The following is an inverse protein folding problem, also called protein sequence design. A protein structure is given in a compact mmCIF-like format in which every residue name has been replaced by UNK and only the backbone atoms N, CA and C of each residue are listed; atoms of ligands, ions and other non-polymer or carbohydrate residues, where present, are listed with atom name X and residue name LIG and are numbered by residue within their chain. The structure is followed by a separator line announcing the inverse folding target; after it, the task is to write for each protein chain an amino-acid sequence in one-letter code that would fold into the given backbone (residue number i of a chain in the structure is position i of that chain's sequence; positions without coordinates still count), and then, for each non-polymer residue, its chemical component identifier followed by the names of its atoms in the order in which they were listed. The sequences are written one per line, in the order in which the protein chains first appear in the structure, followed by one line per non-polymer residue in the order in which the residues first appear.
data_IF_405030559259
#
_entry.id   IF_405030559259
#
_cell.length_a   1.000
_cell.length_b   1.000
_cell.length_c   1.000
_cell.angle_alpha   90.00
_cell.angle_beta   90.00
_cell.angle_gamma   90.00
#
_symmetry.space_group_name_H-M   'P 1'
#
loop_
_entity.id
_entity.type
_entity.pdbx_description
1 polymer ?
#
# COMPACT_ATOMS: atom_id res chain seq x y z
N UNK A 1 32.69 9.58 -12.97
CA UNK A 1 32.53 8.84 -11.70
C UNK A 1 31.15 8.68 -11.66
N UNK A 2 30.19 7.39 -11.78
CA UNK A 2 28.84 6.99 -11.77
C UNK A 2 28.26 7.46 -10.84
N UNK A 3 27.53 8.67 -10.74
CA UNK A 3 26.40 9.20 -9.50
C UNK A 3 25.00 7.86 -8.90
N UNK A 4 24.98 7.29 -10.45
CA UNK A 4 24.32 6.08 -9.85
C UNK A 4 24.69 4.48 -8.97
N UNK A 5 25.93 4.68 -8.99
CA UNK A 5 26.63 3.34 -8.11
C UNK A 5 26.59 3.74 -6.95
N UNK A 6 26.97 5.65 -6.31
CA UNK A 6 27.22 5.37 -5.24
C UNK A 6 26.49 5.43 -4.50
N UNK A 7 27.12 4.77 -3.09
CA UNK A 7 25.83 4.97 -1.81
C UNK A 7 24.79 6.13 -1.80
N UNK A 8 23.91 5.53 -1.11
CA UNK A 8 22.81 6.89 -1.07
C UNK A 8 21.94 6.35 0.49
N UNK A 9 22.00 7.79 1.30
CA UNK A 9 21.69 7.48 2.86
C UNK A 9 20.68 8.26 2.99
N UNK A 10 19.43 7.56 3.20
CA UNK A 10 17.81 7.51 3.64
C UNK A 10 17.42 7.61 5.28
N UNK A 11 17.38 8.80 5.55
CA UNK A 11 17.52 9.01 7.34
C UNK A 11 18.06 8.26 7.58
N UNK A 12 17.85 7.08 8.68
CA UNK A 12 18.79 5.91 9.60
C UNK A 12 19.07 4.46 8.15
N UNK A 13 18.51 4.83 6.69
CA UNK A 13 18.78 3.41 6.05
C UNK A 13 20.01 3.97 4.90
N UNK A 14 21.31 2.93 5.20
CA UNK A 14 21.65 3.06 4.07
C UNK A 14 21.85 2.09 2.82
N UNK A 15 21.79 2.63 1.60
CA UNK A 15 21.79 2.61 0.30
C UNK A 15 23.06 1.84 -0.66
N UNK A 16 23.17 0.93 -0.95
CA UNK A 16 24.50 0.55 -1.71
C UNK A 16 23.94 1.16 -3.01
N UNK A 17 23.70 1.66 -3.29
CA UNK A 17 23.79 2.24 -4.99
C UNK A 17 22.22 3.18 -4.88
N UNK A 18 21.81 3.53 -5.63
CA UNK A 18 20.44 4.23 -6.16
C UNK A 18 19.57 3.78 -7.44
N UNK A 19 19.66 2.91 -7.50
CA UNK A 19 19.09 1.65 -8.22
C UNK A 19 17.81 1.19 -7.30
N UNK A 20 16.55 1.18 -7.66
CA UNK A 20 15.38 0.68 -7.07
C UNK A 20 14.34 0.09 -7.84
N UNK A 21 13.63 -1.11 -7.29
CA UNK A 21 12.30 -1.55 -8.05
C UNK A 21 11.51 -1.10 -7.44
N UNK A 22 10.97 -0.46 -8.27
CA UNK A 22 9.43 0.17 -8.00
C UNK A 22 8.22 -0.58 -7.73
N UNK A 23 7.84 -0.35 -6.67
CA UNK A 23 6.12 -0.87 -6.74
C UNK A 23 5.41 -1.77 -7.47
N UNK A 24 4.65 -2.91 -7.74
CA UNK A 24 4.42 -3.26 -8.83
C UNK A 24 3.62 -4.73 -8.04
N UNK A 25 2.48 -4.99 -8.69
CA UNK A 25 1.73 -6.41 -8.40
C UNK A 25 2.20 -7.21 -9.39
N UNK A 26 2.96 -8.54 -9.18
CA UNK A 26 3.49 -9.28 -10.28
C UNK A 26 2.32 -10.07 -10.12
N UNK A 27 1.22 -10.30 -9.66
CA UNK A 27 0.08 -11.17 -9.83
C UNK A 27 0.72 -12.51 -9.09
N UNK A 28 1.37 -12.72 -8.03
CA UNK A 28 2.18 -14.40 -8.04
C UNK A 28 1.61 -14.06 -6.13
N UNK A 29 0.76 -13.99 -5.68
CA UNK A 29 0.26 -13.51 -4.61
C UNK A 29 -0.58 -15.13 -4.43
N UNK A 30 -0.62 -15.97 -3.21
CA UNK A 30 -1.40 -17.00 -2.83
C UNK A 30 -2.27 -16.23 -1.50
N UNK A 31 -3.46 -16.76 -1.27
CA UNK A 31 -4.33 -16.54 -0.12
C UNK A 31 -4.03 -15.24 0.43
N UNK A 32 -3.66 -13.88 -0.34
CA UNK A 32 -3.19 -12.99 0.07
C UNK A 32 -1.50 -12.78 0.98
N UNK A 33 -1.21 -13.86 0.85
CA UNK A 33 0.65 -13.87 0.89
C UNK A 33 1.75 -14.00 0.15
N UNK A 34 2.68 -13.45 0.14
CA UNK A 34 4.23 -12.97 -0.69
C UNK A 34 4.42 -14.61 -0.36
N UNK A 35 4.15 -15.98 -0.74
CA UNK A 35 5.07 -17.06 -0.81
C UNK A 35 6.04 -17.27 -1.66
N UNK A 36 6.82 -18.28 -2.00
CA UNK A 36 7.62 -18.67 -2.39
C UNK A 36 8.05 -18.04 -3.82
N UNK A 37 6.99 -18.10 -4.71
CA UNK A 37 7.28 -17.58 -5.83
C UNK A 37 7.35 -15.72 -5.90
N UNK A 38 6.32 -15.23 -5.23
CA UNK A 38 6.56 -13.91 -5.02
C UNK A 38 7.66 -13.47 -4.25
N UNK A 39 8.45 -14.31 -3.35
CA UNK A 39 9.83 -13.81 -2.64
C UNK A 39 10.68 -14.35 -3.56
N UNK A 40 10.84 -14.90 -4.42
CA UNK A 40 11.70 -15.68 -5.19
C UNK A 40 11.96 -14.29 -5.58
N UNK A 41 11.11 -13.75 -6.65
CA UNK A 41 11.12 -12.65 -7.47
C UNK A 41 11.41 -11.83 -7.34
N UNK A 42 11.28 -11.04 -5.36
CA UNK A 42 12.17 -9.85 -5.24
C UNK A 42 13.81 -10.12 -4.48
N UNK A 43 13.83 -11.49 -4.30
CA UNK A 43 15.22 -12.07 -3.95
C UNK A 43 16.25 -11.88 -5.28
N UNK A 44 15.70 -12.17 -5.93
CA UNK A 44 16.55 -12.35 -7.74
C UNK A 44 16.72 -11.24 -7.97
N UNK A 45 16.19 -10.24 -8.10
CA UNK A 45 16.45 -8.64 -7.84
C UNK A 45 17.62 -8.26 -6.84
N UNK A 46 17.58 -8.54 -5.66
CA UNK A 46 18.35 -8.19 -4.72
C UNK A 46 19.73 -8.77 -5.04
N UNK A 47 19.62 -10.20 -5.38
CA UNK A 47 21.02 -10.98 -5.97
C UNK A 47 21.47 -10.26 -7.15
N UNK A 48 20.64 -9.92 -8.22
CA UNK A 48 21.12 -8.61 -9.35
C UNK A 48 21.67 -7.26 -8.86
N UNK A 49 21.76 -7.14 -7.50
CA UNK A 49 22.16 -5.49 -7.39
C UNK A 49 22.00 -4.77 -6.84
N UNK A 50 20.21 -4.56 -7.10
CA UNK A 50 19.79 -2.89 -6.80
C UNK A 50 19.63 -2.36 -5.13
N UNK A 51 19.54 -1.43 -4.73
CA UNK A 51 19.71 -0.83 -3.56
C UNK A 51 18.55 -1.61 -2.86
N UNK A 52 17.18 -1.32 -3.23
CA UNK A 52 15.97 -1.14 -2.48
C UNK A 52 15.08 -1.96 -3.54
N UNK A 53 14.31 -2.92 -2.97
CA UNK A 53 13.15 -3.33 -3.76
C UNK A 53 11.72 -3.12 -3.06
N UNK A 54 10.85 -2.18 -3.66
CA UNK A 54 9.32 -2.37 -2.88
C UNK A 54 8.47 -3.07 -3.46
N UNK A 55 7.11 -3.71 -2.61
CA UNK A 55 6.65 -4.61 -2.23
C UNK A 55 5.44 -4.27 -2.98
N UNK A 56 4.67 -5.20 -3.12
CA UNK A 56 2.96 -4.81 -2.64
C UNK A 56 2.23 -4.54 -3.32
N UNK A 57 2.89 -3.32 -4.31
CA UNK A 57 2.30 -2.64 -5.90
C UNK A 57 0.63 -2.08 -5.34
N UNK A 58 0.56 -2.07 -4.27
CA UNK A 58 -0.90 -1.72 -3.67
C UNK A 58 -1.28 -3.15 -2.61
N UNK A 59 -0.22 -3.40 -1.80
CA UNK A 59 -0.85 -4.39 -0.63
C UNK A 59 -2.16 -3.61 0.02
N UNK A 60 -3.05 -4.68 0.32
CA UNK A 60 -4.37 -3.90 1.04
C UNK A 60 -4.68 -4.34 2.34
N UNK A 61 -4.91 -3.39 3.16
CA UNK A 61 -5.03 -2.95 4.27
C UNK A 61 -6.25 -3.62 5.18
N UNK A 62 -7.59 -3.49 4.33
CA UNK A 62 -8.60 -3.67 5.26
C UNK A 62 -9.48 -4.69 3.96
N UNK A 63 -11.11 -4.91 4.62
CA UNK A 63 -11.66 -6.14 4.29
C UNK A 63 -12.10 -5.86 2.99
N UNK A 64 -12.82 -4.52 3.36
CA UNK A 64 -13.51 -3.39 2.38
C UNK A 64 -13.02 -2.95 1.25
N UNK A 65 -11.33 -3.41 1.14
CA UNK A 65 -10.07 -3.00 0.16
C UNK A 65 -9.86 -4.27 -0.84
N UNK A 66 -11.34 -5.11 -1.40
CA UNK A 66 -10.83 -6.46 -1.64
C UNK A 66 -9.67 -6.26 -3.06
N UNK A 67 -9.38 -7.81 -3.54
CA UNK A 67 -8.13 -7.98 -4.48
C UNK A 67 -8.57 -7.50 -5.54
N UNK A 68 -8.37 -7.00 -6.64
CA UNK A 68 -9.19 -7.16 -8.26
C UNK A 68 -7.90 -7.85 -9.26
N UNK A 69 -6.39 -7.69 -8.39
CA UNK A 69 -5.20 -8.06 -9.03
C UNK A 69 -4.12 -8.48 -8.67
N UNK A 70 -4.47 -9.55 -7.65
CA UNK A 70 -3.76 -9.88 -7.26
C UNK A 70 -2.94 -9.19 -6.16
N UNK A 71 -3.44 -8.83 -4.94
CA UNK A 71 -2.73 -7.78 -3.99
C UNK A 71 -2.79 -8.37 -2.92
N UNK A 72 -1.09 -8.21 -2.19
CA UNK A 72 -0.95 -8.47 -0.73
C UNK A 72 -2.17 -8.22 0.11
N UNK A 73 -2.45 -8.98 1.26
CA UNK A 73 -2.86 -8.65 2.22
C UNK A 73 -2.64 -8.58 3.89
N UNK A 74 -2.38 -7.29 4.16
CA UNK A 74 -2.08 -6.91 5.39
C UNK A 74 -3.03 -5.97 6.39
N UNK A 75 -4.27 -6.91 6.14
CA UNK A 75 -5.17 -6.26 7.05
C UNK A 75 -5.22 -7.06 8.31
N UNK A 76 -4.86 -8.72 8.58
CA UNK A 76 -4.76 -9.62 9.70
C UNK A 76 -3.16 -9.89 10.13
N UNK A 77 -2.57 -10.76 10.91
CA UNK A 77 -1.56 -11.36 11.36
C UNK A 77 -1.09 -11.95 11.22
N UNK A 78 -1.73 -12.86 9.90
CA UNK A 78 -1.45 -14.06 9.00
C UNK A 78 -0.26 -13.85 8.32
N UNK A 79 -0.10 -12.29 7.41
CA UNK A 79 0.65 -11.64 6.55
C UNK A 79 2.29 -12.00 7.41
N UNK A 80 2.70 -11.65 8.26
CA UNK A 80 3.97 -11.54 9.24
C UNK A 80 4.86 -12.75 8.94
N UNK A 81 4.56 -13.96 9.34
CA UNK A 81 5.65 -14.83 9.32
C UNK A 81 6.16 -14.65 6.98
N UNK A 82 5.44 -14.54 6.47
CA UNK A 82 5.50 -14.42 5.40
C UNK A 82 6.34 -13.27 4.81
N UNK A 83 5.87 -11.84 5.45
CA UNK A 83 6.97 -10.77 5.19
C UNK A 83 8.16 -10.80 5.62
N UNK A 84 8.68 -11.41 6.86
CA UNK A 84 9.71 -11.81 7.56
C UNK A 84 10.32 -13.01 6.81
N UNK A 85 10.01 -13.73 6.31
CA UNK A 85 10.60 -14.60 5.32
C UNK A 85 10.75 -14.15 4.31
N UNK A 86 10.17 -13.18 3.50
CA UNK A 86 10.73 -12.29 2.15
C UNK A 86 11.43 -11.13 2.34
N UNK A 87 11.77 -10.72 4.00
CA UNK A 87 12.12 -9.53 4.13
C UNK A 87 13.48 -10.14 4.59
N UNK A 88 13.58 -11.18 5.20
CA UNK A 88 15.33 -11.62 5.14
C UNK A 88 15.93 -12.47 3.79
N UNK A 89 15.00 -12.99 3.18
CA UNK A 89 15.80 -13.72 2.07
C UNK A 89 16.26 -11.80 0.94
N UNK A 90 15.53 -10.90 0.83
CA UNK A 90 15.69 -10.01 0.42
C UNK A 90 17.14 -9.58 1.35
N UNK A 91 17.21 -9.38 2.17
CA UNK A 91 18.51 -8.54 3.03
C UNK A 91 19.58 -9.19 3.35
N UNK A 92 18.85 -10.86 3.00
CA UNK A 92 20.96 -11.51 2.87
C UNK A 92 21.06 -11.53 1.75
N UNK A 93 20.94 -10.54 0.41
CA UNK A 93 21.43 -10.16 -0.80
C UNK A 93 22.02 -8.15 -0.24
N UNK A 94 22.36 -7.87 0.81
CA UNK A 94 22.57 -6.55 0.77
C UNK A 94 21.55 -5.48 -0.31
N UNK A 95 19.94 -6.11 -0.37
CA UNK A 95 19.08 -5.11 -0.61
C UNK A 95 18.03 -4.55 0.73
N UNK A 96 17.68 -3.24 0.46
CA UNK A 96 16.55 -2.95 1.40
C UNK A 96 15.54 -3.29 0.79
N UNK A 97 14.54 -3.84 1.76
CA UNK A 97 12.94 -3.62 1.19
C UNK A 97 12.10 -2.79 2.03
N UNK A 98 10.69 -2.32 1.00
CA UNK A 98 9.69 -1.55 1.27
C UNK A 98 8.85 -1.91 1.12
N UNK A 99 7.45 -1.92 1.45
CA UNK A 99 6.22 -2.18 1.25
C UNK A 99 5.20 -1.15 0.76
N UNK A 100 4.68 -1.11 -0.39
CA UNK A 100 3.40 0.22 -0.09
C UNK A 100 2.02 0.10 -0.40
N UNK A 101 2.14 -0.14 0.84
CA UNK A 101 0.15 -0.12 1.77
C UNK A 101 -0.59 0.86 0.77
N UNK A 102 -1.73 0.48 0.82
CA UNK A 102 -2.96 0.97 0.21
C UNK A 102 -4.25 0.72 0.72
N UNK A 103 -5.21 1.50 0.81
CA UNK A 103 -6.80 0.90 0.39
C UNK A 103 -7.14 1.30 -0.87
N UNK A 104 -7.75 0.67 -1.35
CA UNK A 104 -8.30 0.78 -3.07
C UNK A 104 -9.71 1.62 -3.28
N UNK A 105 -10.39 2.15 -2.19
CA UNK A 105 -11.29 2.74 -1.82
C UNK A 105 -12.33 2.63 -2.76
N UNK A 106 -12.87 3.31 -4.23
CA UNK A 106 -14.16 2.70 -5.19
C UNK A 106 -13.82 1.75 -6.08
N UNK A 107 -11.93 2.05 -5.88
CA UNK A 107 -11.49 0.96 -7.24
C UNK A 107 -11.20 -0.23 -7.10
N UNK A 108 -12.33 -0.92 -6.09
CA UNK A 108 -12.70 -2.36 -6.11
C UNK A 108 -14.15 -2.60 -6.14
N UNK A 109 -14.38 -3.96 -6.45
CA UNK A 109 -15.72 -4.54 -6.13
C UNK A 109 -16.35 -4.85 -4.82
N UNK A 110 -17.65 -4.46 -4.30
CA UNK A 110 -18.15 -4.83 -3.65
C UNK A 110 -18.80 -6.33 -3.25
N UNK A 111 -18.67 -6.77 -4.52
CA UNK A 111 -18.88 -8.65 -4.78
C UNK A 111 -17.96 -9.64 -4.61
N UNK A 112 -16.70 -9.14 -3.91
CA UNK A 112 -16.01 -10.16 -3.47
C UNK A 112 -15.58 -9.89 -2.18
N UNK A 113 -14.35 -11.00 -1.62
CA UNK A 113 -13.80 -10.83 -0.42
C UNK A 113 -15.02 -11.36 0.56
N UNK A 114 -15.16 -10.06 1.40
CA UNK A 114 -16.70 -10.50 2.64
C UNK A 114 -17.59 -9.77 2.24
N UNK A 115 -17.93 -9.45 1.41
CA UNK A 115 -19.42 -8.75 0.33
C UNK A 115 -19.58 -7.81 1.18
N UNK A 116 -18.32 -6.44 1.65
CA UNK A 116 -18.79 -5.58 2.20
C UNK A 116 -18.54 -4.39 0.93
N UNK A 117 -19.10 -3.35 1.55
CA UNK A 117 -19.23 -1.90 0.97
C UNK A 117 -18.51 -1.56 0.47
N UNK A 118 -17.69 -1.02 -0.99
CA UNK A 118 -16.64 -0.20 -1.45
C UNK A 118 -17.30 1.22 -0.94
N UNK A 119 -16.48 1.80 -0.15
CA UNK A 119 -15.86 3.10 0.36
C UNK A 119 -14.99 4.00 -0.07
N UNK A 120 -15.74 5.38 -0.08
CA UNK A 120 -15.18 6.73 -0.90
C UNK A 120 -15.35 7.83 -0.09
N UNK A 121 -14.79 8.98 -0.61
CA UNK A 121 -15.54 10.59 0.10
C UNK A 121 -16.98 10.18 -0.63
N UNK A 122 -17.13 10.28 -1.70
CA UNK A 122 -18.70 10.76 -2.00
C UNK A 122 -19.21 9.81 -3.21
N UNK A 123 -20.19 9.38 -2.95
CA UNK A 123 -21.05 8.64 -4.10
C UNK A 123 -20.71 8.15 -5.88
N UNK A 124 -19.39 8.65 -6.20
CA UNK A 124 -19.03 8.91 -7.50
C UNK A 124 -18.64 7.23 -7.97
N UNK A 125 -19.43 6.80 -9.15
CA UNK A 125 -19.21 5.47 -9.81
C UNK A 125 -17.91 5.60 -10.58
N UNK A 126 -17.26 4.22 -10.00
CA UNK A 126 -15.77 4.42 -10.50
C UNK A 126 -15.79 3.72 -11.98
N UNK A 127 -15.26 3.65 -13.02
CA UNK A 127 -15.16 3.44 -14.00
C UNK A 127 -14.63 3.01 -14.56
N UNK A 128 -13.85 1.83 -14.67
CA UNK A 128 -13.28 0.31 -14.43
C UNK A 128 -14.08 -0.62 -13.58
N UNK A 129 -14.33 -0.22 -12.47
CA UNK A 129 -14.88 -1.23 -11.64
C UNK A 129 -15.92 -1.20 -11.29
N UNK A 130 -16.89 -0.06 -11.95
CA UNK A 130 -18.34 0.27 -12.04
C UNK A 130 -18.94 0.05 -11.05
N UNK A 131 -18.04 -0.11 -9.70
CA UNK A 131 -18.94 -0.10 -7.92
C UNK A 131 -19.47 1.41 -8.00
N UNK A 132 -20.65 1.25 -7.06
CA UNK A 132 -21.35 2.62 -6.37
C UNK A 132 -20.69 2.42 -4.91
N UNK A 133 -19.76 3.49 -4.61
CA UNK A 133 -19.07 3.81 -3.57
C UNK A 133 -20.03 3.91 -2.17
N UNK A 134 -19.77 3.50 -0.85
CA UNK A 134 -20.64 3.60 0.41
C UNK A 134 -19.99 5.62 0.38
N UNK A 135 -20.49 6.47 0.58
CA UNK A 135 -20.02 7.78 1.28
C UNK A 135 -19.52 7.40 2.65
N UNK A 136 -18.14 7.66 2.75
CA UNK A 136 -17.42 7.47 4.23
C UNK A 136 -18.43 7.99 5.02
N UNK A 137 -18.83 7.51 6.21
CA UNK A 137 -19.02 8.38 7.68
C UNK A 137 -17.72 8.71 8.25
N UNK A 138 -17.77 9.61 9.37
CA UNK A 138 -16.58 9.56 10.21
C UNK A 138 -15.61 8.67 10.88
N UNK A 139 -16.86 7.41 11.21
CA UNK A 139 -16.41 6.60 12.20
C UNK A 139 -15.37 5.67 10.82
N UNK A 140 -16.07 5.60 9.50
CA UNK A 140 -15.46 4.57 8.65
C UNK A 140 -13.72 5.19 8.34
N UNK A 141 -13.36 6.68 8.66
CA UNK A 141 -12.38 7.39 7.79
C UNK A 141 -11.81 7.14 9.36
N UNK A 142 -11.81 6.90 10.77
CA UNK A 142 -11.05 6.71 11.63
C UNK A 142 -10.67 5.12 11.71
N UNK A 143 -11.58 4.26 11.69
CA UNK A 143 -11.08 3.19 10.94
C UNK A 143 -10.18 2.58 10.03
N UNK A 144 -10.07 2.93 8.57
CA UNK A 144 -9.25 3.02 8.02
C UNK A 144 -8.05 3.80 8.15
N UNK A 145 -8.01 4.76 9.14
CA UNK A 145 -6.54 5.58 9.40
C UNK A 145 -6.25 4.31 10.55
N UNK A 146 -6.73 3.59 11.15
CA UNK A 146 -6.32 2.57 12.22
C UNK A 146 -6.01 1.16 11.58
N UNK A 147 -6.30 1.14 10.36
CA UNK A 147 -5.76 -0.20 9.50
C UNK A 147 -4.73 0.20 9.00
N UNK A 148 -4.50 1.52 8.15
CA UNK A 148 -3.02 1.69 7.86
C UNK A 148 -1.98 2.04 8.73
N UNK A 149 -2.49 2.39 10.35
CA UNK A 149 -1.58 2.16 11.35
C UNK A 149 -0.82 0.70 11.77
N UNK A 150 -2.52 -0.26 11.55
CA UNK A 150 -2.67 -1.60 11.60
C UNK A 150 -1.38 -2.31 10.86
N UNK A 151 -1.35 -2.19 9.48
CA UNK A 151 -0.84 -2.47 8.35
C UNK A 151 0.53 -2.37 8.57
N UNK A 152 0.80 -0.74 8.60
CA UNK A 152 2.20 -0.39 9.50
C UNK A 152 3.09 -0.85 10.07
N UNK A 153 2.56 -1.56 11.12
CA UNK A 153 2.79 -2.24 12.44
C UNK A 153 3.35 -3.57 12.00
N UNK A 154 2.80 -4.10 11.20
CA UNK A 154 2.69 -5.54 10.65
C UNK A 154 4.10 -5.46 9.43
N UNK A 155 4.09 -4.47 8.60
CA UNK A 155 5.04 -3.98 8.01
C UNK A 155 6.83 -3.90 9.01
N UNK A 156 6.39 -3.17 9.90
CA UNK A 156 7.76 -2.98 10.64
C UNK A 156 7.58 -4.71 11.57
N UNK A 157 6.79 -5.43 12.22
CA UNK A 157 7.24 -6.66 12.75
C UNK A 157 7.30 -7.95 11.61
N UNK A 158 7.13 -7.67 10.09
CA UNK A 158 7.64 -8.46 8.55
C UNK A 158 9.04 -7.73 8.29
N UNK A 159 9.60 -6.93 9.15
CA UNK A 159 10.98 -7.07 9.07
C UNK A 159 11.80 -5.53 7.59
N UNK A 160 10.27 -4.86 7.57
CA UNK A 160 10.74 -3.88 6.17
C UNK A 160 11.19 -2.62 6.38
N UNK A 161 12.13 -2.38 5.54
CA UNK A 161 13.06 -0.85 5.94
C UNK A 161 12.22 0.13 5.84
N UNK A 162 11.03 0.26 5.91
CA UNK A 162 10.04 1.11 5.70
C UNK A 162 8.53 1.10 4.83
N UNK A 163 7.65 1.79 4.94
CA UNK A 163 6.39 1.91 3.58
C UNK A 163 6.48 2.95 2.52
N UNK A 164 5.90 2.39 1.84
CA UNK A 164 4.81 3.35 1.27
C UNK A 164 3.74 3.69 1.32
N UNK A 165 3.22 4.38 1.08
CA UNK A 165 1.33 4.74 1.27
C UNK A 165 1.05 5.25 -0.14
N UNK A 166 0.31 4.67 -0.72
CA UNK A 166 -0.58 4.98 -2.26
C UNK A 166 -1.48 5.83 -2.20
N UNK A 167 -1.68 6.85 -2.80
CA UNK A 167 -2.04 7.82 -2.92
C UNK A 167 -2.89 7.95 -4.00
N UNK A 168 -3.13 8.40 -4.79
CA UNK A 168 -2.76 8.62 -6.49
C UNK A 168 -4.35 8.30 -6.87
N UNK A 169 -4.58 7.23 -7.42
CA UNK A 169 -6.26 7.11 -7.55
C UNK A 169 -7.08 6.38 -6.68
N UNK A 170 -6.20 5.56 -5.55
CA UNK A 170 -6.70 4.85 -4.15
C UNK A 170 -7.11 5.77 -3.33
N UNK A 171 -7.68 5.25 -2.15
CA UNK A 171 -8.42 5.89 -1.22
C UNK A 171 -8.09 7.74 -1.22
N UNK A 172 -7.28 7.65 -0.21
CA UNK A 172 -6.27 8.76 -0.35
C UNK A 172 -6.52 9.85 -1.21
N UNK A 173 -5.98 9.69 -2.53
CA UNK A 173 -5.89 10.24 -3.45
C UNK A 173 -7.42 10.54 -4.53
N UNK A 174 -7.98 9.50 -4.02
CA UNK A 174 -10.12 10.18 -3.69
C UNK A 174 -9.97 11.20 -2.86
N UNK A 175 -9.79 11.10 -1.99
CA UNK A 175 -10.28 12.39 -1.22
C UNK A 175 -9.46 13.71 -1.17
N UNK A 176 -8.02 13.58 -1.93
CA UNK A 176 -7.70 14.66 -2.61
C UNK A 176 -7.67 14.80 -3.74
N UNK A 177 -8.83 14.39 -4.41
CA UNK A 177 -9.08 14.76 -5.99
C UNK A 177 -10.40 15.59 -5.81
N UNK A 178 -11.22 17.06 -6.38
CA UNK A 178 -12.32 17.36 -6.53
C UNK A 178 -12.92 16.31 -7.52
N UNK A 179 -12.25 16.02 -8.42
CA UNK A 179 -12.87 15.26 -9.32
C UNK A 179 -13.57 14.21 -8.52
N UNK A 180 -13.49 13.36 -7.53
CA UNK A 180 -13.95 12.43 -6.80
C UNK A 180 -14.54 12.51 -5.48
N UNK A 181 -13.93 13.87 -4.95
CA UNK A 181 -14.10 14.22 -3.31
C UNK A 181 -15.32 15.44 -3.52
N UNK A 182 -16.52 15.44 -3.47
CA UNK A 182 -17.69 16.39 -2.86
C UNK A 182 -18.65 16.80 -2.10
N UNK A 183 -17.28 16.04 -0.63
CA UNK A 183 -17.91 16.03 0.25
C UNK A 183 -17.85 17.94 0.88
N UNK A 184 -18.57 18.36 1.91
CA UNK A 184 -18.91 19.35 2.23
C UNK A 184 -18.71 19.65 3.53
N UNK A 185 -17.98 18.86 4.58
CA UNK A 185 -17.33 18.55 5.58
C UNK A 185 -16.31 18.96 5.97
N UNK A 186 -15.57 18.71 6.94
CA UNK A 186 -13.96 18.94 7.46
C UNK A 186 -12.72 17.83 6.40
N UNK A 187 -13.62 17.21 5.35
CA UNK A 187 -12.98 16.08 4.16
C UNK A 187 -12.77 16.45 3.29
N UNK A 188 -13.77 17.82 2.96
CA UNK A 188 -14.09 18.19 1.21
C UNK A 188 -13.93 19.48 1.24
N UNK A 189 -13.65 19.84 0.25
CA UNK A 189 -13.99 21.49 -0.44
C UNK A 189 -12.45 21.68 -0.61
N UNK A 190 -11.90 22.58 -0.27
CA UNK A 190 -10.15 23.15 -0.19
C UNK A 190 -9.40 22.07 0.18
N UNK A 191 -7.99 22.19 0.15
CA UNK A 191 -7.09 21.90 -0.46
C UNK A 191 -6.81 21.23 1.30
N UNK A 192 -7.15 21.70 2.48
CA UNK A 192 -6.47 21.69 3.77
C UNK A 192 -7.48 20.48 3.99
N UNK A 193 -8.58 20.73 3.84
CA UNK A 193 -9.61 19.60 4.07
C UNK A 193 -9.49 17.78 3.53
N UNK A 194 -9.38 18.14 1.85
CA UNK A 194 -8.92 17.38 1.22
C UNK A 194 -7.68 16.51 1.53
N UNK A 195 -6.80 17.03 1.77
CA UNK A 195 -5.37 16.56 2.32
C UNK A 195 -5.59 15.87 4.19
N UNK A 196 -6.35 15.78 4.80
CA UNK A 196 -6.38 15.92 6.36
C UNK A 196 -6.32 14.31 6.47
N UNK A 197 -7.31 13.20 5.67
CA UNK A 197 -7.39 12.03 6.26
C UNK A 197 -6.01 11.68 5.46
N UNK A 198 -5.29 12.37 4.63
CA UNK A 198 -3.91 11.93 4.42
C UNK A 198 -2.56 12.20 5.55
N UNK A 199 -2.38 13.64 6.43
CA UNK A 199 -1.96 14.16 7.42
C UNK A 199 -2.53 13.03 8.68
N UNK A 200 -3.61 12.58 8.49
CA UNK A 200 -3.66 11.81 9.70
C UNK A 200 -3.32 10.25 9.65
N UNK A 201 -3.24 9.96 8.20
CA UNK A 201 -2.37 8.38 8.12
C UNK A 201 -0.89 8.58 8.62
N UNK A 202 -0.37 9.79 8.41
CA UNK A 202 1.13 10.05 8.16
C UNK A 202 1.54 10.47 10.12
N UNK A 203 0.61 11.01 10.51
CA UNK A 203 0.64 11.09 11.75
C UNK A 203 0.76 9.98 13.05
#
# INVERSE_FOLDING_TARGET
MNKLLEPFKLKNLRLRNRIVSTSHAPNFVENGHPKDRYRLYHEEKAKGGIALTMIGGSTNISPESPSVFGQLYAGDDTIIPWFQRLTDGVKSHGAAVMCQITHMGRRTSWDDGDWLPVIAPSAVRERAHRAFPKVMEHEDIDRVVESFAAAARRCERGGFDGIEILSHSHLLGQFLSPQTNFRTDDFGGDLENRMRITLRVLD
#
